data_IF_176491142899
#
_entry.id   IF_176491142899
#
_cell.length_a   1.000
_cell.length_b   1.000
_cell.length_c   1.000
_cell.angle_alpha   90.00
_cell.angle_beta   90.00
_cell.angle_gamma   90.00
#
_symmetry.space_group_name_H-M   'P 1'
#
loop_
_entity.id
_entity.type
_entity.pdbx_description
1 polymer ?
#
# COMPACT_ATOMS: atom_id res chain seq x y z
N UNK A 1 2.08 -10.66 -3.75
CA UNK A 1 2.48 -11.27 -2.70
C UNK A 1 3.44 -9.95 -2.00
N UNK A 2 4.38 -10.58 -1.02
CA UNK A 2 5.18 -10.00 -0.29
C UNK A 2 6.65 -10.09 -1.36
N UNK A 3 7.53 -9.55 -1.00
CA UNK A 3 9.03 -9.51 -1.25
C UNK A 3 8.90 -9.54 -3.01
N UNK A 4 8.04 -8.64 -3.46
CA UNK A 4 7.77 -8.55 -4.87
C UNK A 4 7.70 -6.76 -5.07
N UNK A 5 9.05 -6.16 -5.11
CA UNK A 5 9.00 -4.72 -6.32
C UNK A 5 8.26 -4.70 -7.03
N UNK A 6 7.40 -3.67 -7.23
CA UNK A 6 6.75 -3.59 -8.99
C UNK A 6 7.26 -3.04 -9.82
N UNK A 7 8.42 -2.47 -9.64
CA UNK A 7 9.22 -2.26 -10.93
C UNK A 7 10.59 -2.66 -10.70
N UNK A 8 11.32 -2.91 -11.99
CA UNK A 8 13.18 -3.01 -11.54
C UNK A 8 13.55 -2.03 -11.78
N UNK A 9 14.28 -1.84 -10.12
CA UNK A 9 15.26 -0.70 -10.11
C UNK A 9 16.83 -1.17 -9.61
N UNK A 10 17.43 -0.11 -9.51
CA UNK A 10 18.93 -0.54 -8.90
C UNK A 10 19.15 -1.65 -8.37
N UNK A 11 19.79 -2.79 -8.62
CA UNK A 11 20.02 -3.93 -7.79
C UNK A 11 18.65 -4.67 -7.96
N UNK A 12 17.90 -4.29 -8.62
CA UNK A 12 16.78 -5.55 -8.61
C UNK A 12 15.88 -5.33 -9.65
N UNK A 13 16.65 -5.95 -11.19
CA UNK A 13 16.59 -6.36 -11.70
C UNK A 13 15.14 -7.16 -12.34
N UNK A 14 15.44 -8.08 -11.80
CA UNK A 14 14.40 -9.67 -11.53
C UNK A 14 13.36 -9.60 -10.48
N UNK A 15 12.46 -10.54 -10.70
CA UNK A 15 11.75 -10.91 -9.53
C UNK A 15 10.66 -9.82 -9.34
N UNK A 16 10.49 -8.92 -10.04
CA UNK A 16 9.69 -7.47 -10.46
C UNK A 16 8.03 -8.01 -10.51
N UNK A 17 7.12 -7.72 -10.44
CA UNK A 17 5.46 -7.92 -10.68
C UNK A 17 5.46 -7.52 -12.06
N UNK A 18 6.75 -6.04 -12.69
CA UNK A 18 6.57 -6.10 -14.20
C UNK A 18 7.14 -7.11 -14.79
N UNK A 19 8.08 -8.01 -14.29
CA UNK A 19 9.05 -9.05 -14.96
C UNK A 19 7.50 -10.25 -15.03
N UNK A 20 7.17 -10.48 -14.05
CA UNK A 20 6.12 -11.53 -13.90
C UNK A 20 4.85 -11.42 -14.86
N UNK A 21 4.45 -10.34 -14.71
CA UNK A 21 3.11 -10.02 -16.10
C UNK A 21 3.98 -9.45 -17.89
N UNK A 22 4.94 -9.01 -17.60
CA UNK A 22 5.68 -9.50 -18.57
C UNK A 22 5.69 -11.14 -19.20
N UNK A 23 6.13 -11.85 -18.53
CA UNK A 23 6.23 -13.10 -18.78
C UNK A 23 4.53 -13.53 -19.22
N UNK A 24 3.53 -13.56 -18.10
CA UNK A 24 2.50 -13.91 -18.49
C UNK A 24 1.54 -13.52 -19.40
N UNK A 25 2.20 -12.38 -20.69
CA UNK A 25 1.20 -12.08 -21.77
C UNK A 25 2.36 -12.35 -22.65
N UNK A 26 3.99 -12.68 -22.63
CA UNK A 26 4.43 -13.81 -23.36
C UNK A 26 4.13 -15.12 -23.79
N UNK A 27 3.33 -15.64 -22.81
CA UNK A 27 3.05 -16.92 -22.88
C UNK A 27 1.67 -17.16 -23.45
N UNK A 28 0.71 -16.09 -23.63
CA UNK A 28 -0.23 -15.56 -24.00
C UNK A 28 0.09 -14.91 -25.70
N UNK A 29 1.59 -14.80 -26.04
CA UNK A 29 1.50 -14.10 -27.42
C UNK A 29 0.87 -12.81 -27.56
N UNK A 30 0.91 -12.03 -26.61
CA UNK A 30 -0.16 -10.81 -26.27
C UNK A 30 1.59 -9.45 -26.32
N UNK A 31 1.06 -8.59 -27.11
CA UNK A 31 1.87 -7.59 -26.43
C UNK A 31 1.49 -6.86 -25.37
N UNK A 32 2.16 -6.22 -24.48
CA UNK A 32 1.39 -5.58 -23.12
C UNK A 32 3.09 -4.71 -22.89
N UNK A 33 2.76 -3.36 -22.27
CA UNK A 33 3.27 -2.45 -22.00
C UNK A 33 3.13 -2.37 -20.15
N UNK A 34 3.90 -2.88 -19.85
CA UNK A 34 3.53 -2.52 -18.37
C UNK A 34 2.89 -0.68 -17.32
N UNK A 35 1.68 -0.87 -17.10
CA UNK A 35 1.31 0.20 -16.25
C UNK A 35 0.99 0.07 -15.13
N UNK A 36 1.31 0.61 -13.96
CA UNK A 36 1.17 0.53 -12.82
C UNK A 36 0.23 1.92 -12.53
N UNK A 37 -0.96 1.47 -12.04
CA UNK A 37 -1.67 2.96 -11.27
C UNK A 37 -1.74 3.05 -10.16
N UNK A 38 -1.31 1.99 -9.64
CA UNK A 38 -0.72 2.57 -7.74
C UNK A 38 0.72 1.22 -7.15
N UNK A 39 1.49 1.77 -6.99
CA UNK A 39 2.88 1.37 -6.18
C UNK A 39 2.04 0.52 -4.97
N UNK A 40 2.60 -0.05 -4.37
CA UNK A 40 2.55 -0.94 -3.42
C UNK A 40 4.66 -1.11 -2.80
N UNK A 41 4.94 -0.60 -1.84
CA UNK A 41 6.42 -0.94 -1.10
C UNK A 41 6.99 -2.38 -1.18
N UNK A 42 8.26 -2.82 -1.43
CA UNK A 42 8.22 -4.31 -1.74
C UNK A 42 7.53 -5.12 -1.14
N UNK A 43 7.33 -5.14 0.39
CA UNK A 43 6.89 -5.96 1.17
C UNK A 43 5.34 -5.80 1.47
N UNK A 44 4.96 -4.63 1.08
CA UNK A 44 3.36 -4.67 1.42
C UNK A 44 2.40 -5.47 0.30
N UNK A 45 1.70 -6.66 0.55
CA UNK A 45 0.59 -7.20 0.09
C UNK A 45 -0.38 -6.76 -0.92
N UNK A 46 -0.83 -7.19 -1.10
CA UNK A 46 -2.41 -7.13 -1.36
C UNK A 46 -2.70 -6.47 -3.00
N UNK A 47 -3.83 -5.96 -3.19
CA UNK A 47 -4.20 -4.90 -4.50
C UNK A 47 -3.35 -4.08 -5.20
N UNK A 48 -3.30 -3.90 -6.45
CA UNK A 48 -2.58 -3.05 -7.55
C UNK A 48 -3.88 -3.01 -8.71
N UNK A 49 -3.51 -1.98 -9.30
CA UNK A 49 -4.47 -1.94 -11.01
C UNK A 49 -3.29 -1.85 -11.73
N UNK A 50 -3.73 -2.31 -12.85
CA UNK A 50 -2.75 -2.58 -13.75
C UNK A 50 -3.82 -2.37 -15.21
N UNK A 51 -3.15 -1.32 -15.93
CA UNK A 51 -3.98 -1.04 -17.21
C UNK A 51 -3.26 -1.76 -18.10
N UNK A 52 -4.38 -2.36 -18.97
CA UNK A 52 -4.25 -3.34 -20.51
C UNK A 52 -3.80 -2.31 -21.60
N UNK A 53 -4.60 -1.40 -21.52
CA UNK A 53 -4.27 -0.35 -22.51
C UNK A 53 -3.65 1.54 -22.36
N UNK A 54 -3.61 2.10 -23.12
CA UNK A 54 -2.56 3.39 -23.18
C UNK A 54 -3.99 4.51 -22.34
N UNK A 55 -5.10 4.49 -23.50
CA UNK A 55 -6.03 4.84 -22.76
C UNK A 55 -6.90 4.32 -21.40
N UNK A 56 -7.03 3.49 -21.24
CA UNK A 56 -7.24 3.07 -19.92
C UNK A 56 -6.07 3.61 -18.60
N UNK A 57 -4.91 3.46 -19.40
CA UNK A 57 -3.67 3.87 -18.08
C UNK A 57 -4.10 5.54 -18.28
N UNK A 58 -4.12 6.27 -18.93
CA UNK A 58 -4.42 7.52 -18.87
C UNK A 58 -5.74 8.29 -18.08
N UNK A 59 -6.97 7.38 -18.56
CA UNK A 59 -7.86 7.33 -17.80
C UNK A 59 -8.07 7.42 -16.23
N UNK A 60 -7.35 5.93 -15.63
CA UNK A 60 -6.88 5.75 -14.09
C UNK A 60 -6.17 6.72 -13.53
N UNK A 61 -4.93 7.26 -14.93
CA UNK A 61 -4.14 8.14 -13.72
C UNK A 61 -4.72 9.46 -13.38
N UNK A 62 -5.33 9.96 -14.39
CA UNK A 62 -6.20 11.45 -13.86
C UNK A 62 -7.70 10.93 -12.83
N UNK A 63 -7.86 10.11 -12.77
CA UNK A 63 -8.74 9.34 -11.44
C UNK A 63 -8.13 9.39 -10.28
N UNK A 64 -6.73 8.71 -10.29
CA UNK A 64 -6.33 8.48 -9.27
C UNK A 64 -5.52 10.07 -8.41
N UNK A 65 -5.40 10.98 -9.78
CA UNK A 65 -5.22 12.74 -9.22
C UNK A 65 -6.00 13.18 -8.79
N UNK A 66 -7.70 12.64 -9.03
CA UNK A 66 -8.66 13.10 -8.91
C UNK A 66 -9.25 12.82 -7.20
N UNK A 67 -8.20 11.71 -7.05
CA UNK A 67 -8.91 10.93 -5.78
C UNK A 67 -9.94 10.12 -5.91
N UNK A 68 -10.24 10.28 -7.55
CA UNK A 68 -11.37 8.82 -8.01
C UNK A 68 -11.50 7.46 -7.31
N UNK A 69 -10.21 6.92 -7.13
CA UNK A 69 -9.40 5.95 -6.57
C UNK A 69 -9.66 5.78 -5.15
N UNK A 70 -10.43 5.13 -4.48
CA UNK A 70 -10.37 4.45 -3.05
C UNK A 70 -9.55 3.53 -3.30
N UNK A 71 -8.70 4.02 -1.83
CA UNK A 71 -7.27 2.94 -1.33
C UNK A 71 -7.51 2.58 -0.47
N UNK A 72 -7.86 1.08 0.41
CA UNK A 72 -8.01 0.71 1.63
C UNK A 72 -6.95 -0.24 2.28
N UNK A 73 -6.49 0.29 3.58
CA UNK A 73 -5.58 -0.82 3.80
C UNK A 73 -5.52 -1.16 5.10
N UNK A 74 -5.02 -2.83 5.39
CA UNK A 74 -5.10 -2.96 6.55
C UNK A 74 -3.59 -2.72 6.96
N UNK A 75 -3.38 -2.50 8.16
CA UNK A 75 -2.27 -2.70 9.06
C UNK A 75 -2.28 -2.91 10.40
N UNK A 76 -1.39 -3.89 10.79
CA UNK A 76 -1.05 -4.00 12.48
C UNK A 76 -0.30 -3.70 12.80
N UNK A 77 -0.36 -2.66 14.23
CA UNK A 77 0.18 -1.81 14.82
C UNK A 77 0.59 -1.88 15.96
N UNK A 78 1.81 -1.53 16.47
CA UNK A 78 1.72 -1.79 18.00
C UNK A 78 1.25 -1.21 19.41
N UNK A 79 0.80 -1.46 20.40
CA UNK A 79 -0.07 -0.73 21.32
C UNK A 79 -1.79 -0.65 20.61
N UNK A 80 -2.20 -0.12 21.71
CA UNK A 80 -3.88 -0.61 21.93
C UNK A 80 -4.41 1.06 21.43
N UNK A 81 -4.13 1.27 19.96
CA UNK A 81 -5.21 2.34 19.34
C UNK A 81 -6.42 1.89 19.09
N UNK A 82 -7.24 3.31 20.20
CA UNK A 82 -9.06 3.07 20.06
C UNK A 82 -9.29 4.42 18.87
N UNK A 83 -10.29 4.09 18.44
CA UNK A 83 -11.11 5.22 17.54
C UNK A 83 -10.98 5.32 16.33
N UNK A 84 -10.81 6.14 15.58
CA UNK A 84 -10.67 6.65 14.78
C UNK A 84 -10.12 7.71 14.13
N UNK A 85 -9.33 8.64 13.31
CA UNK A 85 -8.70 9.84 12.96
C UNK A 85 -8.32 10.08 11.86
N UNK A 86 -7.53 11.10 11.37
CA UNK A 86 -6.93 12.13 10.64
C UNK A 86 -5.45 12.26 10.66
N UNK A 87 -4.49 11.89 10.05
CA UNK A 87 -3.38 12.33 9.49
C UNK A 87 -2.76 13.23 8.83
N UNK A 88 -3.07 14.54 8.79
CA UNK A 88 -2.62 14.77 7.75
C UNK A 88 -0.92 15.52 8.17
N UNK A 89 0.40 15.25 7.62
CA UNK A 89 1.69 15.38 8.05
C UNK A 89 2.37 15.64 6.66
N UNK A 90 2.93 16.62 6.13
CA UNK A 90 3.64 16.01 5.20
C UNK A 90 4.97 15.14 5.03
N UNK A 91 5.11 14.62 4.35
CA UNK A 91 6.35 13.70 4.07
C UNK A 91 7.40 14.24 3.29
N UNK A 92 8.66 14.11 3.69
CA UNK A 92 9.74 14.50 3.07
C UNK A 92 10.69 12.98 2.81
N UNK A 93 11.90 13.26 1.72
CA UNK A 93 12.46 12.58 1.42
C UNK A 93 13.96 12.58 2.76
N UNK A 94 13.92 11.68 3.61
CA UNK A 94 15.02 11.78 4.62
C UNK A 94 16.39 11.34 4.18
N UNK A 95 16.26 9.97 3.14
CA UNK A 95 17.49 9.50 2.66
C UNK A 95 17.14 9.19 1.31
N UNK A 96 17.49 8.37 0.85
CA UNK A 96 17.53 7.27 -0.88
C UNK A 96 16.09 6.49 -0.31
N UNK A 97 16.36 6.09 1.00
CA UNK A 97 15.47 4.79 1.53
C UNK A 97 14.15 5.13 2.83
N UNK A 98 14.46 5.94 3.30
CA UNK A 98 13.52 6.32 4.32
C UNK A 98 12.91 8.00 4.27
N UNK A 99 11.78 7.83 4.86
CA UNK A 99 10.89 9.27 4.76
C UNK A 99 10.76 9.67 6.18
N UNK A 100 10.53 11.07 6.33
CA UNK A 100 10.12 11.18 7.61
C UNK A 100 9.23 12.87 7.52
N UNK A 101 8.65 12.99 8.78
CA UNK A 101 7.51 13.84 8.53
C UNK A 101 8.31 15.72 8.62
N UNK A 102 7.95 16.45 7.87
CA UNK A 102 8.77 17.47 7.80
C UNK A 102 7.77 18.51 6.97
N UNK A 103 7.63 19.77 8.04
CA UNK A 103 6.51 20.84 8.23
C UNK A 103 6.95 21.70 6.49
N UNK A 104 7.94 22.35 6.71
CA UNK A 104 8.76 22.87 5.69
C UNK A 104 8.74 22.82 4.21
N UNK A 105 9.57 21.22 4.45
CA UNK A 105 9.61 20.82 2.86
C UNK A 105 9.07 19.73 2.29
N UNK A 106 7.98 18.57 3.27
CA UNK A 106 7.44 18.02 2.93
C UNK A 106 6.18 18.02 1.80
N UNK A 107 6.03 16.98 1.34
CA UNK A 107 5.10 16.82 0.26
C UNK A 107 3.87 16.45 0.94
N UNK A 108 2.41 17.33 0.58
CA UNK A 108 1.11 17.04 1.65
C UNK A 108 0.50 15.72 1.59
N UNK A 109 0.60 14.68 2.68
CA UNK A 109 0.13 13.41 2.78
C UNK A 109 -0.87 13.15 3.88
N UNK A 110 -1.90 12.58 3.37
CA UNK A 110 -3.46 12.67 4.32
C UNK A 110 -3.53 11.26 4.05
N UNK A 111 -3.81 10.64 5.59
CA UNK A 111 -4.29 9.03 5.99
C UNK A 111 -5.36 9.37 6.69
N UNK A 112 -6.34 8.19 6.70
CA UNK A 112 -7.51 8.09 7.70
C UNK A 112 -7.52 6.92 8.27
N UNK A 113 -7.75 6.60 9.43
CA UNK A 113 -7.48 5.61 10.32
C UNK A 113 -8.50 5.45 11.09
N UNK A 114 -9.19 4.18 11.30
CA UNK A 114 -9.87 3.80 12.13
C UNK A 114 -9.31 2.26 12.88
N UNK A 115 -9.28 2.19 14.14
CA UNK A 115 -8.99 0.67 14.65
C UNK A 115 -10.29 -0.04 14.39
N UNK A 116 -9.87 -1.71 14.31
CA UNK A 116 -10.79 -2.50 13.86
C UNK A 116 -10.80 -3.53 15.47
N UNK A 117 -9.93 -4.10 15.67
CA UNK A 117 -9.40 -5.22 16.64
C UNK A 117 -8.76 -4.58 17.18
N UNK A 118 -8.52 -4.80 18.79
CA UNK A 118 -7.09 -4.60 19.76
C UNK A 118 -6.84 -6.31 20.36
N UNK A 119 -5.57 -6.97 19.88
CA UNK A 119 -5.32 -8.34 20.37
C UNK A 119 -3.59 -7.90 20.96
N UNK A 120 -3.69 -8.69 22.33
CA UNK A 120 -2.02 -8.74 22.96
C UNK A 120 -1.33 -7.20 22.54
N UNK A 121 -1.53 -6.41 22.85
CA UNK A 121 -1.14 -4.91 22.45
C UNK A 121 -0.52 -4.13 20.90
N UNK A 122 -1.63 -5.26 20.26
CA UNK A 122 -1.65 -4.80 19.39
C UNK A 122 -3.12 -4.36 18.75
N UNK A 123 -3.18 -3.31 17.47
CA UNK A 123 -4.11 -3.04 16.91
C UNK A 123 -4.08 -3.49 15.55
N UNK A 124 -5.45 -3.99 15.31
CA UNK A 124 -5.55 -3.88 13.71
C UNK A 124 -6.19 -3.19 13.39
N UNK A 125 -5.35 -1.73 12.48
CA UNK A 125 -6.26 -0.54 11.47
C UNK A 125 -6.62 -1.05 10.33
N UNK A 126 -8.27 -0.26 10.11
CA UNK A 126 -8.00 0.22 8.32
C UNK A 126 -7.50 1.68 8.27
N UNK A 127 -7.01 1.67 7.22
CA UNK A 127 -6.27 3.04 6.70
C UNK A 127 -6.78 3.34 5.31
N UNK A 128 -7.53 4.35 4.81
CA UNK A 128 -7.76 4.69 3.75
C UNK A 128 -6.90 6.29 3.33
N UNK A 129 -6.35 6.39 2.15
CA UNK A 129 -5.05 7.08 1.85
C UNK A 129 -6.57 8.51 0.49
N UNK A 130 -5.80 9.61 1.17
CA UNK A 130 -6.30 11.01 0.17
C UNK A 130 -5.05 10.74 -1.11
N UNK A 131 -3.77 10.44 -0.07
CA UNK A 131 -2.82 10.95 -1.00
C UNK A 131 -1.76 9.22 -1.02
N UNK A 132 -0.64 9.61 -1.93
CA UNK A 132 0.32 7.98 -2.22
C UNK A 132 1.62 8.40 -2.43
N UNK A 133 2.02 9.21 -1.17
CA UNK A 133 3.41 8.93 -1.20
C UNK A 133 3.89 8.04 -0.60
N UNK A 134 5.60 7.95 -0.98
CA UNK A 134 6.10 6.63 -0.45
C UNK A 134 6.26 6.83 0.68
N UNK A 135 6.08 5.38 1.38
CA UNK A 135 6.21 4.51 2.61
C UNK A 135 5.14 5.75 3.41
N UNK A 136 4.26 6.30 2.98
CA UNK A 136 3.10 7.41 3.33
C UNK A 136 2.72 6.74 4.71
N UNK A 137 1.99 5.23 4.78
CA UNK A 137 1.33 4.80 6.23
C UNK A 137 2.39 4.73 7.41
N UNK A 138 3.68 4.14 6.92
CA UNK A 138 4.20 3.42 7.69
C UNK A 138 4.92 4.77 8.72
N UNK A 139 5.26 5.80 7.61
CA UNK A 139 5.42 6.91 8.57
C UNK A 139 4.46 7.77 9.23
N UNK A 140 3.33 7.64 8.77
CA UNK A 140 2.14 8.64 9.38
C UNK A 140 1.69 7.64 11.00
N UNK A 141 1.72 6.35 10.67
CA UNK A 141 1.49 5.19 11.77
C UNK A 141 2.59 5.56 13.00
N UNK A 142 3.76 5.54 12.37
CA UNK A 142 5.00 5.97 13.68
C UNK A 142 4.81 7.04 14.34
N UNK A 143 4.28 8.46 13.14
CA UNK A 143 4.42 9.22 13.66
C UNK A 143 3.17 9.72 14.80
N UNK A 144 2.53 9.12 14.51
CA UNK A 144 1.18 8.88 15.56
C UNK A 144 1.07 8.21 16.78
N UNK A 145 3.10 7.36 16.89
CA UNK A 145 2.86 6.92 18.02
C UNK A 145 2.93 5.64 18.02
N UNK A 146 1.92 4.63 17.02
CA UNK A 146 1.81 3.13 16.30
C UNK A 146 2.53 2.54 15.50
N UNK A 147 3.51 2.38 15.51
CA UNK A 147 4.66 1.97 14.13
C UNK A 147 3.88 0.28 13.78
N UNK A 148 3.95 0.32 12.30
CA UNK A 148 3.93 -1.29 12.17
C UNK A 148 4.81 -2.14 12.77
N UNK A 149 4.30 -3.23 13.17
CA UNK A 149 5.32 -4.40 13.43
C UNK A 149 5.74 -4.66 12.21
N UNK A 150 6.94 -5.38 12.20
CA UNK A 150 8.12 -5.93 11.21
C UNK A 150 8.73 -4.98 10.16
N UNK A 151 7.90 -3.39 10.38
CA UNK A 151 8.70 -2.36 9.64
C UNK A 151 10.45 -2.16 9.70
N UNK A 152 10.89 -2.81 9.45
CA UNK A 152 12.73 -2.62 9.42
C UNK A 152 13.10 -1.70 9.18
N UNK A 153 12.03 -0.39 8.16
CA UNK A 153 13.16 0.80 8.30
C UNK A 153 12.46 1.87 9.52
N UNK A 154 11.44 1.32 10.00
CA UNK A 154 10.58 2.38 11.02
C UNK A 154 10.41 2.13 12.10
N UNK A 155 10.27 0.21 12.34
CA UNK A 155 10.24 0.25 13.86
C UNK A 155 11.06 -1.73 13.60
N UNK A 156 11.93 -1.90 13.70
CA UNK A 156 13.27 -2.92 13.52
C UNK A 156 12.71 -4.36 14.73
N UNK A 157 11.31 -4.46 14.86
CA UNK A 157 11.28 -5.57 15.43
C UNK A 157 10.95 -6.74 14.94
N UNK A 158 10.83 -7.47 14.33
CA UNK A 158 10.65 -8.41 13.70
C UNK A 158 10.59 -9.60 14.00
N UNK A 159 9.82 -9.77 15.53
CA UNK A 159 9.69 -11.41 16.37
C UNK A 159 8.13 -11.49 16.12
N UNK A 160 7.01 -10.65 15.88
CA UNK A 160 6.37 -10.91 15.78
C UNK A 160 5.91 -11.81 13.98
N UNK A 161 6.53 -10.52 13.00
CA UNK A 161 6.32 -10.27 11.64
C UNK A 161 7.82 -10.39 10.94
N UNK A 162 7.56 -10.90 9.62
CA UNK A 162 8.94 -11.04 9.55
C UNK A 162 9.15 -9.61 8.32
N UNK A 163 7.87 -8.80 7.85
CA UNK A 163 7.81 -7.61 6.86
C UNK A 163 6.60 -6.51 7.53
N UNK A 164 7.06 -5.12 6.82
CA UNK A 164 5.90 -4.69 7.41
C UNK A 164 4.48 -5.05 7.92
N UNK A 165 4.20 -5.19 8.54
CA UNK A 165 2.41 -5.49 8.64
C UNK A 165 1.70 -4.73 7.82
N UNK A 166 1.20 -4.80 6.31
CA UNK A 166 0.92 -3.92 5.39
C UNK A 166 0.10 -4.49 4.57
N UNK A 167 -1.35 -4.32 4.13
CA UNK A 167 -2.11 -5.39 3.51
C UNK A 167 -3.08 -3.72 2.34
N UNK A 168 -2.96 -3.68 1.18
CA UNK A 168 -3.81 -3.49 0.29
C UNK A 168 -5.31 -4.20 0.03
N UNK A 169 -5.93 -3.85 1.15
CA UNK A 169 -7.51 -4.93 1.19
C UNK A 169 -8.32 -4.46 0.18
N UNK A 170 -8.55 -3.09 0.06
CA UNK A 170 -9.84 -2.37 -0.91
C UNK A 170 -9.12 -1.70 -2.03
N UNK A 171 -9.87 -2.20 -3.28
CA UNK A 171 -9.92 -1.08 -4.44
C UNK A 171 -11.17 -0.96 -4.49
N UNK A 172 -11.95 0.89 -4.76
CA UNK A 172 -12.98 1.10 -5.48
C UNK A 172 -12.56 2.26 -6.40
N UNK A 173 -12.72 1.78 -7.36
CA UNK A 173 -12.70 2.99 -8.99
C UNK A 173 -13.67 2.95 -9.73
N UNK A 174 -13.74 3.50 -10.41
CA UNK A 174 -14.92 3.31 -12.18
C UNK A 174 -13.83 2.57 -12.96
N UNK A 175 -14.71 1.69 -13.50
CA UNK A 175 -13.70 0.58 -14.85
C UNK A 175 -13.52 2.15 -15.75
N UNK A 176 -12.60 2.34 -16.39
CA UNK A 176 -12.10 3.03 -17.31
C UNK A 176 -12.94 3.14 -18.70
N UNK A 177 -13.08 1.94 -18.89
CA UNK A 177 -14.04 2.20 -20.40
C UNK A 177 -15.78 1.93 -20.58
N UNK A 178 -16.02 0.66 -19.18
CA UNK A 178 -17.43 0.38 -19.62
C UNK A 178 -18.16 1.19 -18.25
N UNK A 179 -17.29 2.11 -17.38
CA UNK A 179 -18.30 2.67 -16.43
C UNK A 179 -18.81 2.29 -15.34
N UNK A 180 -18.20 1.02 -15.15
CA UNK A 180 -19.20 0.25 -13.59
C UNK A 180 -18.29 0.39 -12.72
N UNK A 181 -19.09 0.44 -11.62
CA UNK A 181 -18.42 0.66 -10.51
C UNK A 181 -17.61 -1.04 -10.11
N UNK A 182 -16.42 -0.74 -9.90
CA UNK A 182 -15.23 -2.01 -9.18
C UNK A 182 -15.09 -1.82 -7.94
N UNK A 183 -15.32 -2.76 -7.37
CA UNK A 183 -14.67 -3.10 -5.42
C UNK A 183 -14.10 -4.01 -5.69
N UNK A 184 -13.28 -4.19 -4.93
CA UNK A 184 -11.92 -5.42 -4.99
C UNK A 184 -11.68 -5.35 -3.79
N UNK A 185 -11.71 -6.99 -3.49
CA UNK A 185 -11.27 -7.00 -1.71
C UNK A 185 -10.06 -8.13 -1.97
N UNK A 186 -9.15 -7.73 -1.51
CA UNK A 186 -8.35 -9.15 -1.01
C UNK A 186 -8.10 -9.79 0.38
N UNK A 187 -8.83 -10.88 0.82
CA UNK A 187 -8.52 -11.27 2.49
C UNK A 187 -6.89 -11.10 3.06
N UNK A 188 -7.29 -10.64 4.06
CA UNK A 188 -6.30 -10.81 4.89
C UNK A 188 -5.13 -11.69 4.83
N UNK A 189 -3.81 -11.48 4.42
CA UNK A 189 -2.89 -12.58 4.50
C UNK A 189 -2.31 -13.63 5.86
N UNK A 190 -1.74 -14.50 5.22
CA UNK A 190 -1.68 -15.91 6.31
C UNK A 190 -1.33 -15.36 7.71
N UNK A 191 0.08 -14.68 7.22
CA UNK A 191 0.81 -14.00 8.39
C UNK A 191 0.36 -12.96 8.90
N UNK A 192 -0.92 -12.26 8.69
CA UNK A 192 -1.22 -11.61 9.43
C UNK A 192 -2.27 -11.99 10.55
N UNK A 193 -3.44 -12.65 9.60
CA UNK A 193 -4.24 -13.55 9.77
C UNK A 193 -3.81 -14.46 11.05
N UNK A 194 -2.76 -15.14 11.30
CA UNK A 194 -2.54 -15.73 12.67
C UNK A 194 -1.98 -14.56 13.74
N UNK A 195 -2.21 -13.29 13.66
CA UNK A 195 -2.17 -12.34 14.83
C UNK A 195 -3.51 -11.71 14.89
N UNK A 196 -4.12 -12.15 13.85
CA UNK A 196 -5.84 -11.63 14.25
C UNK A 196 -6.60 -12.70 13.22
N UNK A 197 -6.96 -13.70 14.29
CA UNK A 197 -7.35 -15.27 13.43
C UNK A 197 -8.94 -14.74 13.10
N UNK A 198 -9.78 -14.02 14.26
CA UNK A 198 -11.06 -13.61 13.83
C UNK A 198 -11.54 -13.00 12.66
N UNK A 199 -10.40 -12.11 11.54
CA UNK A 199 -10.43 -11.18 10.35
C UNK A 199 -10.70 -11.96 9.21
#
# INVERSE_FOLDING_TARGET
PADMPIHPSLNNYENTLANGVADYYQQKGEAYVFRCMNRLDRDTTGLTILAKHMLSAAILSQDVANRAVHRTYLAIVEGTLTGSGTIDAPIESNSLITRCIDYEHGERAVTHYRSLACHNDLTLVSLRLETGRTHQIRVHMKHLGYPLIGDYLYHPDMTKISRQALHSSLLEFTHPITKKAMKLSAPLPCDMRKLFPDF
#
